data_IF_312769402699
#
_entry.id   IF_312769402699
#
_cell.length_a   1.000
_cell.length_b   1.000
_cell.length_c   1.000
_cell.angle_alpha   90.00
_cell.angle_beta   90.00
_cell.angle_gamma   90.00
#
_symmetry.space_group_name_H-M   'P 1'
#
loop_
_entity.id
_entity.type
_entity.pdbx_description
1 polymer ?
#
# COMPACT_ATOMS: atom_id res chain seq x y z
N UNK A 1 14.52 5.67 -3.23
CA UNK A 1 13.43 5.72 -2.50
C UNK A 1 12.34 5.38 -2.76
N UNK A 2 11.79 4.15 -2.38
CA UNK A 2 10.32 3.47 -2.91
C UNK A 2 9.08 3.88 -2.15
N UNK A 3 8.31 4.68 -2.83
CA UNK A 3 7.30 5.13 -2.75
C UNK A 3 6.25 4.67 -2.53
N UNK A 4 5.15 3.72 -1.19
CA UNK A 4 4.16 3.34 -1.42
C UNK A 4 3.03 4.03 -0.74
N UNK A 5 1.70 3.85 -1.73
CA UNK A 5 0.53 4.44 -1.52
C UNK A 5 -0.74 3.62 -1.24
N UNK A 6 -1.24 3.89 -0.45
CA UNK A 6 -2.73 3.02 0.10
C UNK A 6 -3.99 4.60 -0.18
N UNK A 7 -4.60 3.28 -1.31
CA UNK A 7 -6.01 4.20 -1.92
C UNK A 7 -7.27 3.88 -1.45
N UNK A 8 -8.25 4.85 -0.91
CA UNK A 8 -9.53 4.13 -0.65
C UNK A 8 -10.29 4.46 -1.92
N UNK A 9 -11.17 3.20 -2.51
CA UNK A 9 -11.80 3.35 -3.66
C UNK A 9 -13.48 3.83 -3.34
N UNK A 10 -13.24 3.68 -2.54
CA UNK A 10 -14.77 3.75 -1.77
C UNK A 10 -15.46 4.88 -0.22
N UNK A 11 -14.70 5.79 -0.26
CA UNK A 11 -15.11 6.61 1.25
C UNK A 11 -16.46 7.22 1.32
N UNK A 12 -17.39 7.43 2.06
CA UNK A 12 -18.64 7.97 2.66
C UNK A 12 -17.94 9.65 3.12
N UNK A 13 -17.17 9.90 3.38
CA UNK A 13 -16.68 11.06 3.85
C UNK A 13 -15.27 11.76 3.59
N UNK A 14 -14.54 12.21 4.71
CA UNK A 14 -12.97 12.63 4.46
C UNK A 14 -12.13 11.22 4.87
N UNK A 15 -11.69 10.71 4.68
CA UNK A 15 -11.20 9.49 4.93
C UNK A 15 -9.17 9.87 4.85
N UNK A 16 -8.74 10.05 6.08
CA UNK A 16 -7.28 10.31 6.48
C UNK A 16 -6.83 9.06 6.22
N UNK A 17 -6.09 8.57 4.92
CA UNK A 17 -4.50 7.77 5.07
C UNK A 17 -3.67 8.00 5.51
N UNK A 18 -3.39 7.32 6.64
CA UNK A 18 -1.87 7.37 7.37
C UNK A 18 -0.54 5.96 7.05
N UNK A 19 0.51 6.21 6.40
CA UNK A 19 1.20 5.58 6.41
C UNK A 19 2.59 5.68 7.78
N UNK A 20 2.85 4.57 7.70
CA UNK A 20 4.26 4.57 8.63
C UNK A 20 5.26 3.24 8.27
N UNK A 21 6.35 3.57 8.24
CA UNK A 21 6.91 4.69 8.12
C UNK A 21 6.69 5.46 6.80
N UNK A 22 7.05 6.64 7.00
CA UNK A 22 7.04 7.46 5.28
C UNK A 22 7.89 7.12 4.53
N UNK A 23 9.20 6.90 5.30
CA UNK A 23 10.48 6.76 4.89
C UNK A 23 10.71 5.74 5.23
N UNK A 24 11.36 4.19 4.22
CA UNK A 24 11.92 3.65 4.93
C UNK A 24 13.49 3.48 4.00
N UNK A 25 14.74 3.65 4.66
CA UNK A 25 15.90 3.42 3.82
C UNK A 25 16.51 1.65 4.00
N UNK A 26 16.41 0.66 3.50
CA UNK A 26 16.68 -0.37 4.21
C UNK A 26 17.92 -0.90 3.35
N UNK A 27 18.68 -1.90 4.01
CA UNK A 27 19.36 -2.90 3.63
C UNK A 27 18.58 -3.88 2.57
N UNK A 28 19.84 -4.39 0.75
CA UNK A 28 19.14 -5.68 0.55
C UNK A 28 18.97 -6.62 1.36
N UNK A 29 17.60 -7.30 0.92
CA UNK A 29 17.63 -8.51 1.86
C UNK A 29 17.02 -8.72 2.75
N UNK A 30 16.64 -7.41 3.48
CA UNK A 30 15.83 -7.28 5.12
C UNK A 30 14.42 -7.25 4.38
N UNK A 31 13.51 -7.88 4.90
CA UNK A 31 12.38 -7.22 5.20
C UNK A 31 11.57 -6.14 5.20
N UNK A 32 10.58 -5.37 4.65
CA UNK A 32 9.77 -4.11 5.22
C UNK A 32 8.50 -4.27 5.46
N UNK A 33 7.68 -4.13 6.84
CA UNK A 33 6.79 -4.23 6.66
C UNK A 33 6.18 -2.76 6.56
N UNK A 34 5.19 -1.90 5.80
CA UNK A 34 3.90 -0.66 5.92
C UNK A 34 3.33 -0.63 6.36
N UNK A 35 2.79 -0.02 7.35
CA UNK A 35 1.18 0.14 7.83
C UNK A 35 0.27 1.09 7.32
N UNK A 36 -0.63 0.61 6.84
CA UNK A 36 -1.78 1.52 6.40
C UNK A 36 -2.66 2.14 7.45
N UNK A 37 -2.80 3.00 8.31
CA UNK A 37 -4.28 3.06 8.87
C UNK A 37 -4.98 4.32 8.08
N UNK A 38 -6.54 4.10 8.61
CA UNK A 38 -7.84 4.88 7.95
C UNK A 38 -8.36 5.32 9.31
N UNK A 39 -8.79 6.71 8.93
CA UNK A 39 -9.27 7.17 10.31
C UNK A 39 -10.56 7.16 10.26
N UNK A 40 -11.34 6.21 9.70
CA UNK A 40 -12.59 5.28 9.65
C UNK A 40 -12.87 4.11 9.01
N UNK A 41 -13.58 2.75 9.51
CA UNK A 41 -13.28 1.55 8.85
C UNK A 41 -14.02 1.52 7.51
N UNK A 42 -12.86 0.83 6.57
CA UNK A 42 -13.34 1.12 4.80
C UNK A 42 -13.65 0.33 4.60
N UNK A 43 -14.96 0.07 4.72
CA UNK A 43 -16.08 -1.02 4.10
C UNK A 43 -14.95 -2.57 4.08
N UNK A 44 -14.73 -3.43 5.10
CA UNK A 44 -14.34 -4.63 5.87
C UNK A 44 -13.23 -4.46 5.34
N UNK A 45 -12.49 -3.50 5.37
CA UNK A 45 -10.52 -3.17 4.63
C UNK A 45 -10.70 -3.48 2.96
N UNK A 46 -11.33 -4.16 2.85
CA UNK A 46 -11.58 -4.64 0.91
C UNK A 46 -11.55 -3.37 -0.45
N UNK A 47 -10.74 -2.53 0.19
CA UNK A 47 -10.81 -1.32 -0.37
C UNK A 47 -9.49 -0.42 -0.20
N UNK A 48 -8.77 -0.96 0.17
CA UNK A 48 -7.62 -0.46 0.13
C UNK A 48 -6.61 -1.13 -0.88
N UNK A 49 -5.82 -0.49 -1.49
CA UNK A 49 -4.66 -0.99 -2.60
C UNK A 49 -3.58 -0.46 -2.42
N UNK A 50 -2.13 -0.97 -2.70
CA UNK A 50 -1.05 -0.73 -2.43
C UNK A 50 -0.32 -0.14 -3.70
N UNK A 51 0.26 0.86 -4.28
CA UNK A 51 0.85 0.90 -4.94
C UNK A 51 2.62 1.33 -4.92
N UNK A 52 3.29 0.40 -5.91
CA UNK A 52 4.99 0.93 -5.91
C UNK A 52 4.89 2.16 -6.64
N UNK A 53 5.62 3.08 -6.18
CA UNK A 53 5.79 4.51 -7.14
C UNK A 53 7.78 4.59 -7.42
N UNK A 54 8.27 4.44 -8.31
CA UNK A 54 9.53 4.88 -8.85
C UNK A 54 9.48 6.13 -8.94
N UNK A 55 10.93 6.94 -8.62
CA UNK A 55 11.14 8.43 -8.94
C UNK A 55 10.81 9.00 -10.18
N UNK A 56 9.49 9.77 -10.61
CA UNK A 56 9.76 9.72 -12.53
C UNK A 56 8.56 8.75 -12.36
N UNK A 57 8.13 7.79 -12.13
CA UNK A 57 7.93 6.75 -12.87
C UNK A 57 6.16 6.92 -12.75
N UNK A 58 5.41 6.05 -13.17
CA UNK A 58 3.92 6.04 -12.71
C UNK A 58 3.60 4.82 -11.89
N UNK A 59 2.62 4.57 -11.18
CA UNK A 59 2.39 4.38 -9.77
C UNK A 59 1.99 2.90 -10.38
N UNK A 60 2.52 1.64 -10.01
CA UNK A 60 2.20 0.16 -10.38
C UNK A 60 1.35 -0.42 -9.22
N UNK A 61 0.77 -1.13 -9.69
CA UNK A 61 -0.31 -1.74 -8.52
C UNK A 61 0.08 -3.23 -8.23
N UNK A 62 0.34 -3.50 -7.10
CA UNK A 62 1.20 -4.69 -6.44
C UNK A 62 -0.23 -5.43 -5.62
N UNK A 63 -1.04 -4.76 -5.15
CA UNK A 63 -1.89 -5.29 -3.94
C UNK A 63 -2.90 -4.63 -3.72
N UNK A 64 -4.36 -5.14 -4.52
CA UNK A 64 -5.64 -4.78 -4.35
C UNK A 64 -6.53 -5.79 -3.18
N UNK A 65 -7.54 -4.81 -2.64
CA UNK A 65 -8.45 -5.43 -1.85
C UNK A 65 -7.77 -5.75 -0.55
N UNK A 66 -6.89 -5.06 -0.07
CA UNK A 66 -6.07 -4.94 1.34
C UNK A 66 -4.54 -6.35 1.26
N UNK A 67 -5.44 -7.43 0.43
CA UNK A 67 -4.84 -8.35 0.46
C UNK A 67 -4.23 -9.45 -0.66
N UNK A 68 -4.75 -8.96 -1.73
CA UNK A 68 -4.75 -9.71 -2.92
C UNK A 68 -3.48 -9.50 -3.83
N UNK A 69 -2.85 -10.24 -4.16
CA UNK A 69 -1.59 -9.96 -4.99
C UNK A 69 -1.77 -9.57 -6.76
N UNK A 70 -1.91 -8.80 -7.20
CA UNK A 70 -2.11 -8.22 -9.09
C UNK A 70 -0.81 -9.47 -9.28
N UNK A 71 -1.42 -9.84 -10.41
CA UNK A 71 -0.74 -10.82 -11.29
C UNK A 71 0.38 -10.12 -11.80
N UNK A 72 1.59 -10.91 -11.68
CA UNK A 72 3.12 -10.11 -11.96
C UNK A 72 3.67 -10.39 -10.80
N UNK A 73 2.99 -9.90 -9.78
CA UNK A 73 3.75 -9.11 -8.64
C UNK A 73 4.88 -10.52 -7.87
N UNK A 74 5.74 -9.86 -7.65
CA UNK A 74 7.28 -11.02 -7.29
C UNK A 74 6.71 -11.16 -5.84
N UNK A 75 6.81 -12.56 -5.41
CA UNK A 75 6.35 -13.55 -4.09
C UNK A 75 7.11 -12.72 -2.57
N UNK A 76 8.09 -11.70 -3.09
CA UNK A 76 8.51 -10.93 -1.63
C UNK A 76 7.41 -10.05 -1.21
N UNK A 77 6.50 -9.47 -2.13
CA UNK A 77 5.08 -9.27 -1.75
C UNK A 77 4.08 -9.94 -0.62
N UNK A 78 3.14 -9.14 0.09
CA UNK A 78 2.21 -9.64 0.82
C UNK A 78 1.91 -8.64 1.75
N UNK A 79 0.02 -8.98 1.94
CA UNK A 79 -0.55 -7.85 2.53
C UNK A 79 -1.76 -8.28 3.39
N UNK A 80 -1.99 -7.93 4.50
CA UNK A 80 -3.12 -8.65 5.33
C UNK A 80 -3.71 -7.35 5.94
#
# INVERSE_FOLDING_TARGET
MLQWSGSVYKSRGQDIVTQTPAVNAVLSGQAVSLNCKTSSNVYDNNYLSWYQQKPGGAPKLLIYSATTLQSGTPSRFSGS
#
